data_IF_953139030890
#
_entry.id   IF_953139030890
#
_cell.length_a   1.000
_cell.length_b   1.000
_cell.length_c   1.000
_cell.angle_alpha   90.00
_cell.angle_beta   90.00
_cell.angle_gamma   90.00
#
_symmetry.space_group_name_H-M   'P 1'
#
loop_
_entity.id
_entity.type
_entity.pdbx_description
1 polymer ?
#
# COMPACT_ATOMS: atom_id res chain seq x y z
N UNK A 1 -11.49 -8.14 -25.04
CA UNK A 1 -10.88 -8.24 -23.83
C UNK A 1 -10.92 -7.17 -23.36
N UNK A 2 -11.51 -7.10 -21.64
CA UNK A 2 -11.41 -5.89 -20.96
C UNK A 2 -10.34 -5.97 -19.96
N UNK A 3 -9.59 -4.83 -19.94
CA UNK A 3 -8.16 -4.63 -19.52
C UNK A 3 -8.29 -4.61 -18.24
N UNK A 4 -9.70 -4.53 -17.37
CA UNK A 4 -9.63 -4.07 -16.31
C UNK A 4 -9.39 -5.23 -15.11
N UNK A 5 -8.63 -6.54 -15.42
CA UNK A 5 -8.79 -7.42 -14.45
C UNK A 5 -6.79 -7.25 -14.51
N UNK A 6 -6.30 -6.41 -15.42
CA UNK A 6 -4.55 -6.81 -15.52
C UNK A 6 -4.62 -5.93 -13.81
N UNK A 7 -3.79 -6.90 -12.85
CA UNK A 7 -2.82 -6.12 -12.17
C UNK A 7 -1.60 -5.54 -12.62
N UNK A 8 -1.99 -3.62 -12.13
CA UNK A 8 -0.34 -3.25 -12.64
C UNK A 8 0.37 -2.92 -11.17
N UNK A 9 0.02 -3.03 -10.58
CA UNK A 9 1.13 -2.54 -9.16
C UNK A 9 0.69 -3.89 -8.31
N UNK A 10 1.61 -4.12 -7.54
CA UNK A 10 1.97 -4.95 -6.29
C UNK A 10 2.89 -5.08 -5.12
N UNK A 11 2.69 -4.64 -3.86
CA UNK A 11 3.53 -4.89 -3.11
C UNK A 11 3.50 -5.76 -2.20
N UNK A 12 4.13 -6.96 -1.80
CA UNK A 12 4.16 -8.49 -1.21
C UNK A 12 4.98 -8.19 0.16
N UNK A 13 4.37 -8.19 1.45
CA UNK A 13 5.04 -8.29 2.72
C UNK A 13 5.83 -7.10 3.06
N UNK A 14 5.14 -5.80 2.21
CA UNK A 14 6.70 -4.82 2.64
C UNK A 14 6.07 -3.96 3.70
N UNK A 15 7.32 -3.93 4.38
CA UNK A 15 7.67 -2.82 6.13
C UNK A 15 8.31 -1.71 6.02
N UNK A 16 8.17 -0.85 6.26
CA UNK A 16 8.90 0.59 6.80
C UNK A 16 9.19 0.29 8.36
N UNK A 17 10.36 0.65 8.88
CA UNK A 17 11.05 0.97 9.79
C UNK A 17 11.75 2.39 9.57
N UNK A 18 11.61 3.16 10.55
CA UNK A 18 12.32 4.45 10.65
C UNK A 18 13.02 4.21 11.74
N UNK A 19 14.39 5.18 12.02
CA UNK A 19 15.51 5.10 13.12
C UNK A 19 14.41 6.03 14.22
N UNK A 20 14.83 5.90 15.51
CA UNK A 20 15.65 4.80 15.63
C UNK A 20 15.10 3.20 15.56
N UNK A 21 13.78 3.10 15.85
CA UNK A 21 12.94 1.33 16.17
C UNK A 21 11.74 2.10 15.72
N UNK A 22 10.90 2.99 15.26
CA UNK A 22 9.51 3.08 14.53
C UNK A 22 8.96 2.34 13.93
N UNK A 23 8.38 1.08 13.82
CA UNK A 23 7.72 0.45 12.77
C UNK A 23 6.55 1.33 12.36
N UNK A 24 6.59 1.86 10.90
CA UNK A 24 5.34 2.44 10.34
C UNK A 24 4.36 1.00 9.20
N UNK A 25 5.25 0.97 8.68
CA UNK A 25 4.13 -0.24 7.55
C UNK A 25 4.80 -2.05 8.39
N UNK A 26 4.38 -2.61 8.73
CA UNK A 26 4.12 -3.80 8.90
C UNK A 26 3.59 -4.90 8.04
N UNK A 27 4.52 -5.85 6.84
CA UNK A 27 3.69 -6.87 6.47
C UNK A 27 2.83 -6.51 5.65
N UNK A 28 2.63 -5.44 4.82
CA UNK A 28 1.81 -4.97 4.30
C UNK A 28 1.52 -5.22 2.78
N UNK A 29 0.49 -5.87 1.83
CA UNK A 29 0.33 -6.74 0.93
C UNK A 29 -1.06 -5.80 0.18
N UNK A 30 -0.59 -5.25 -1.11
CA UNK A 30 -1.75 -4.73 -1.97
C UNK A 30 -1.32 -4.92 -3.10
N UNK A 31 -2.12 -5.13 -4.09
CA UNK A 31 -2.31 -4.88 -5.37
C UNK A 31 -3.49 -4.24 -6.24
N UNK A 32 -3.02 -3.63 -7.34
CA UNK A 32 -4.16 -2.47 -8.05
C UNK A 32 -4.40 -2.81 -10.01
N UNK A 33 -5.91 -3.21 -9.47
CA UNK A 33 -6.22 -3.44 -11.30
C UNK A 33 -6.60 -2.30 -11.89
N UNK A 34 -6.00 -1.77 -13.33
CA UNK A 34 -6.28 -1.55 -14.12
C UNK A 34 -7.03 -0.19 -14.15
N UNK A 35 -7.32 0.97 -13.95
CA UNK A 35 -8.03 1.44 -13.63
C UNK A 35 -9.00 2.11 -12.50
N UNK A 36 -8.50 0.87 -10.85
CA UNK A 36 -8.66 1.33 -9.94
C UNK A 36 -8.73 2.77 -9.15
N UNK A 37 -9.42 2.74 -8.74
CA UNK A 37 -9.93 4.11 -7.96
C UNK A 37 -9.44 3.80 -6.21
N UNK A 38 -8.28 3.76 -5.94
CA UNK A 38 -8.37 3.63 -4.38
C UNK A 38 -8.07 5.08 -3.61
N UNK A 39 -8.50 5.10 -2.15
CA UNK A 39 -8.80 6.04 -1.02
C UNK A 39 -8.00 5.17 0.17
N UNK A 40 -7.17 5.68 0.78
CA UNK A 40 -6.49 5.39 2.12
C UNK A 40 -6.83 6.32 3.18
N UNK A 41 -7.68 5.71 4.08
CA UNK A 41 -7.74 6.42 5.01
C UNK A 41 -7.44 5.65 6.61
N UNK A 42 -7.84 6.52 7.79
CA UNK A 42 -6.90 6.19 9.14
C UNK A 42 -6.55 7.63 9.30
N UNK A 43 -6.02 7.35 11.29
CA UNK A 43 -5.65 8.33 11.70
C UNK A 43 -4.37 8.98 11.71
N UNK A 44 -3.82 9.78 12.04
CA UNK A 44 -2.67 10.92 11.79
C UNK A 44 -2.19 9.91 12.34
N UNK A 45 -0.67 9.43 11.55
CA UNK A 45 0.43 8.89 11.69
C UNK A 45 0.32 7.19 11.66
N UNK A 46 -0.64 7.06 10.92
CA UNK A 46 -0.86 5.22 10.48
C UNK A 46 -0.08 4.97 9.25
N UNK A 47 0.36 5.69 8.87
CA UNK A 47 1.31 5.28 8.16
C UNK A 47 0.86 5.81 6.04
N UNK A 48 -0.19 6.18 6.38
CA UNK A 48 -0.92 6.50 4.70
C UNK A 48 -0.32 7.16 4.05
N UNK A 49 0.55 8.11 4.63
CA UNK A 49 1.38 8.88 3.49
C UNK A 49 2.93 8.01 3.24
N UNK A 50 3.23 7.17 3.86
CA UNK A 50 4.17 6.36 3.62
C UNK A 50 3.97 5.33 2.89
N UNK A 51 2.54 4.68 2.99
CA UNK A 51 1.86 3.58 1.81
C UNK A 51 1.94 4.31 0.69
#
# INVERSE_FOLDING_TARGET
MSDDKKIIFSMVGVGKLVPPNRQILKNIYLSFFYGAKIGIIGLNGSGKSTL
#
